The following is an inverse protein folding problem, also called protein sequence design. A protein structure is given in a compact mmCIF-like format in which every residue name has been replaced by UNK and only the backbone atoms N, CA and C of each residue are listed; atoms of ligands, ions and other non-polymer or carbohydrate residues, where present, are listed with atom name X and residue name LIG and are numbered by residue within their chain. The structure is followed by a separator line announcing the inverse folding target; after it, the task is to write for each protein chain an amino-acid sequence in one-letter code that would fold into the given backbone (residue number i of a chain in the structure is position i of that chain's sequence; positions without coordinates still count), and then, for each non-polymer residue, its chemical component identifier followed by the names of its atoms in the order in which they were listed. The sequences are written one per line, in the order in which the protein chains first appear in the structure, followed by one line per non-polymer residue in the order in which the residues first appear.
data_IF_373448395283
#
_entry.id   IF_373448395283
#
_cell.length_a   1.000
_cell.length_b   1.000
_cell.length_c   1.000
_cell.angle_alpha   90.00
_cell.angle_beta   90.00
_cell.angle_gamma   90.00
#
_symmetry.space_group_name_H-M   'P 1'
#
loop_
_entity.id
_entity.type
_entity.pdbx_description
1 polymer ?
#
# COMPACT_ATOMS: atom_id res chain seq x y z
N UNK A 1 27.91 8.34 23.95
CA UNK A 1 27.12 7.35 23.04
C UNK A 1 25.61 8.09 22.86
N UNK A 2 25.44 8.28 21.48
CA UNK A 2 23.37 8.86 21.87
C UNK A 2 22.62 7.96 21.07
N UNK A 3 21.60 7.54 21.60
CA UNK A 3 20.36 6.58 21.29
C UNK A 3 18.79 6.68 21.20
N UNK A 4 18.42 7.54 19.90
CA UNK A 4 17.28 7.37 20.19
C UNK A 4 16.04 6.74 20.20
N UNK A 5 15.02 7.02 21.63
CA UNK A 5 14.10 6.15 21.98
C UNK A 5 13.14 6.45 22.59
N UNK A 6 11.76 5.93 21.35
CA UNK A 6 10.59 6.62 21.35
C UNK A 6 10.88 8.20 20.82
N UNK A 7 11.85 8.86 19.89
CA UNK A 7 12.10 10.34 19.44
C UNK A 7 12.91 10.75 20.50
N UNK A 8 13.10 10.41 21.66
CA UNK A 8 14.08 11.05 22.54
C UNK A 8 15.02 10.57 22.41
N UNK A 9 16.20 11.29 22.35
CA UNK A 9 17.35 11.61 22.42
C UNK A 9 18.44 11.68 23.77
N UNK A 10 18.68 10.09 24.20
CA UNK A 10 19.62 9.85 25.11
C UNK A 10 20.64 10.45 25.00
N UNK A 11 21.31 11.02 25.85
CA UNK A 11 23.30 11.06 25.93
C UNK A 11 23.73 9.98 26.98
N UNK A 12 24.20 9.06 26.39
CA UNK A 12 24.75 8.04 27.54
C UNK A 12 26.49 7.96 28.02
N UNK A 13 26.87 9.63 27.35
CA UNK A 13 28.53 9.19 27.86
C UNK A 13 28.98 9.63 29.07
N UNK A 14 27.38 10.25 29.89
CA UNK A 14 27.83 10.27 31.01
C UNK A 14 27.62 8.76 32.39
N UNK A 15 26.79 8.00 31.80
CA UNK A 15 26.85 6.93 32.18
C UNK A 15 27.81 5.98 31.90
N UNK A 16 29.09 6.08 31.25
CA UNK A 16 30.32 5.16 30.69
C UNK A 16 31.47 4.78 31.44
N UNK A 17 31.48 5.76 32.26
CA UNK A 17 33.09 5.99 33.21
C UNK A 17 33.25 4.52 33.72
N UNK A 18 32.36 3.71 33.59
CA UNK A 18 32.80 2.96 34.64
C UNK A 18 31.98 1.34 32.81
N UNK A 19 32.26 1.26 32.23
CA UNK A 19 31.67 0.57 31.10
C UNK A 19 31.97 0.56 29.48
N UNK A 20 33.28 -0.20 29.52
CA UNK A 20 34.12 -0.34 28.03
C UNK A 20 33.31 -1.31 27.41
N UNK A 21 32.42 -1.96 27.51
CA UNK A 21 31.49 -2.86 26.56
C UNK A 21 30.14 -2.45 26.03
N UNK A 22 29.99 -3.13 25.46
CA UNK A 22 28.52 -2.90 24.71
C UNK A 22 27.10 -3.07 25.99
N UNK A 23 26.48 -2.18 25.23
CA UNK A 23 25.57 -1.94 26.60
C UNK A 23 24.36 -3.21 25.94
N UNK A 24 23.54 -3.91 26.62
CA UNK A 24 22.48 -4.02 25.75
C UNK A 24 21.23 -3.42 26.10
N UNK A 25 19.74 -3.39 25.55
CA UNK A 25 18.88 -2.72 25.54
C UNK A 25 18.02 -2.94 26.61
N UNK A 26 18.26 -4.02 27.73
CA UNK A 26 17.56 -3.81 28.92
C UNK A 26 19.05 -3.04 29.76
N UNK A 27 20.09 -3.01 29.97
CA UNK A 27 20.67 -2.64 31.24
C UNK A 27 20.54 -1.00 30.76
N UNK A 28 20.52 -0.74 28.89
CA UNK A 28 20.29 1.25 28.66
C UNK A 28 18.85 1.76 29.77
N UNK A 29 17.83 0.81 29.26
CA UNK A 29 16.61 1.02 29.54
C UNK A 29 16.27 1.19 31.37
N UNK A 30 16.88 0.43 32.30
CA UNK A 30 17.41 0.70 33.36
C UNK A 30 17.84 1.57 33.88
N UNK A 31 19.13 2.20 33.04
CA UNK A 31 19.79 3.02 33.63
C UNK A 31 19.03 4.37 33.46
N UNK A 32 18.12 4.41 32.11
CA UNK A 32 17.13 6.00 32.06
C UNK A 32 15.89 5.94 33.57
N UNK A 33 16.14 4.84 33.71
CA UNK A 33 14.84 5.03 34.88
C UNK A 33 13.66 5.63 34.40
N UNK A 34 13.27 5.01 33.13
CA UNK A 34 11.73 5.40 33.25
C UNK A 34 10.93 3.93 32.92
N UNK A 35 10.15 3.90 33.83
CA UNK A 35 9.18 2.94 34.42
C UNK A 35 8.21 2.41 33.52
N UNK A 36 7.87 3.43 32.56
CA UNK A 36 6.48 3.70 31.51
C UNK A 36 7.42 2.60 30.39
N UNK A 37 8.71 2.39 30.23
CA UNK A 37 9.60 2.00 28.86
C UNK A 37 9.70 0.45 29.05
N UNK A 38 9.37 0.01 30.38
CA UNK A 38 10.03 -1.67 31.20
C UNK A 38 8.88 -2.41 30.60
N UNK A 39 7.44 -2.04 30.39
CA UNK A 39 6.48 -2.92 30.08
C UNK A 39 6.04 -2.75 27.95
N UNK A 40 7.02 -2.77 27.32
CA UNK A 40 6.45 -2.85 26.15
C UNK A 40 6.31 -4.05 25.49
N UNK A 41 5.59 -4.25 24.47
CA UNK A 41 4.52 -6.02 23.89
C UNK A 41 6.31 -5.92 22.37
N UNK A 42 6.76 -5.01 22.28
CA UNK A 42 7.63 -4.54 21.06
C UNK A 42 8.84 -4.06 20.62
N UNK A 43 9.84 -4.66 20.60
CA UNK A 43 11.02 -3.76 20.57
C UNK A 43 11.57 -3.93 18.94
N UNK A 44 11.79 -2.83 18.12
CA UNK A 44 12.55 -2.25 17.30
C UNK A 44 13.65 -1.31 17.47
N UNK A 45 15.06 -2.47 16.60
CA UNK A 45 15.44 -1.27 16.75
C UNK A 45 16.36 -1.02 15.17
N UNK A 46 16.51 0.47 14.67
CA UNK A 46 16.68 0.81 13.54
C UNK A 46 15.84 -0.24 11.95
N UNK A 47 14.50 -0.22 12.65
CA UNK A 47 13.61 -1.17 11.60
C UNK A 47 13.27 -2.67 12.16
N UNK A 48 13.87 -3.53 12.78
CA UNK A 48 13.90 -4.72 12.77
C UNK A 48 13.87 -5.37 14.48
N UNK A 49 12.81 -5.74 14.40
CA UNK A 49 12.49 -6.81 15.49
C UNK A 49 13.99 -7.12 16.41
N UNK A 50 13.55 -6.89 17.39
CA UNK A 50 14.88 -6.92 18.53
C UNK A 50 14.40 -7.76 19.38
N UNK A 51 15.36 -7.86 20.65
CA UNK A 51 14.98 -8.68 22.05
C UNK A 51 15.78 -7.49 22.87
N UNK A 52 15.99 -7.51 24.35
CA UNK A 52 16.29 -7.13 25.44
C UNK A 52 17.78 -7.51 25.51
N UNK A 53 17.93 -8.13 25.08
CA UNK A 53 19.65 -8.34 25.48
C UNK A 53 20.31 -7.83 23.86
N UNK A 54 19.41 -7.80 22.96
CA UNK A 54 20.55 -7.11 21.90
C UNK A 54 21.14 -5.70 21.88
N UNK A 55 22.34 -6.17 21.72
CA UNK A 55 23.55 -4.73 21.81
C UNK A 55 23.18 -3.44 21.32
N UNK A 56 23.32 -2.70 21.50
CA UNK A 56 22.52 -1.26 21.34
C UNK A 56 24.59 0.02 21.35
N UNK A 57 24.51 0.22 19.87
CA UNK A 57 25.92 1.23 19.33
C UNK A 57 25.12 2.52 19.61
N UNK A 58 26.40 3.67 19.00
CA UNK A 58 25.97 4.89 19.11
C UNK A 58 25.32 5.09 17.75
N UNK A 59 24.02 5.99 17.94
CA UNK A 59 23.54 6.08 16.68
C UNK A 59 21.88 5.19 16.25
N UNK A 60 22.03 4.34 17.47
CA UNK A 60 21.15 3.30 17.10
C UNK A 60 19.54 4.14 17.27
N UNK A 61 18.60 3.78 16.33
CA UNK A 61 16.95 3.77 16.88
C UNK A 61 16.10 3.10 17.28
N UNK A 62 15.89 3.19 18.42
CA UNK A 62 14.68 2.45 19.31
C UNK A 62 13.42 2.68 19.08
N UNK A 63 13.02 1.58 18.76
CA UNK A 63 11.20 2.08 19.23
C UNK A 63 10.60 1.15 20.13
N UNK A 64 10.28 0.98 20.54
CA UNK A 64 9.04 0.39 22.30
C UNK A 64 7.47 0.76 22.36
N UNK A 65 6.77 -0.23 21.75
CA UNK A 65 5.55 -0.02 21.26
C UNK A 65 4.61 -1.52 22.33
N UNK A 66 3.60 -0.72 22.72
CA UNK A 66 2.61 -1.66 23.04
C UNK A 66 1.61 -2.35 21.83
N UNK A 67 1.16 -3.63 22.41
CA UNK A 67 0.43 -3.85 21.64
C UNK A 67 -0.96 -3.14 21.25
N UNK A 68 -1.84 -2.85 20.45
CA UNK A 68 -2.67 -2.12 19.92
C UNK A 68 -2.52 -0.68 19.85
N UNK A 69 -1.04 -0.10 20.37
CA UNK A 69 -1.07 1.37 20.03
C UNK A 69 -1.06 1.60 18.80
N UNK A 70 -1.74 2.47 18.28
CA UNK A 70 -1.56 3.05 16.77
C UNK A 70 0.41 4.16 16.82
N UNK A 71 0.73 3.63 15.89
CA UNK A 71 2.46 4.62 15.71
C UNK A 71 1.92 5.64 15.53
N UNK A 72 2.48 6.69 16.06
CA UNK A 72 2.18 7.82 15.22
C UNK A 72 2.45 7.91 13.51
N UNK A 73 2.64 9.05 12.66
CA UNK A 73 2.80 9.74 11.73
C UNK A 73 4.19 9.66 11.25
N UNK A 74 5.01 9.82 12.17
CA UNK A 74 6.60 9.96 11.88
C UNK A 74 6.86 8.44 12.38
N UNK A 75 6.50 7.66 13.36
CA UNK A 75 6.83 6.59 13.24
C UNK A 75 6.72 5.55 12.52
N UNK A 76 5.51 5.34 12.07
CA UNK A 76 5.01 5.34 10.74
C UNK A 76 6.01 5.09 9.54
N UNK A 77 6.35 6.51 9.36
CA UNK A 77 6.92 7.02 8.35
C UNK A 77 8.72 5.93 8.19
N UNK A 78 9.02 6.11 9.81
CA UNK A 78 10.31 5.24 9.41
C UNK A 78 10.54 3.96 9.78
N UNK A 79 8.77 3.39 9.69
CA UNK A 79 9.08 2.16 9.93
C UNK A 79 8.90 1.52 8.38
N UNK A 80 8.25 2.40 7.56
CA UNK A 80 8.07 1.87 6.49
C UNK A 80 9.72 2.33 6.12
N UNK A 81 10.10 3.44 5.59
CA UNK A 81 11.42 3.49 4.95
C UNK A 81 12.50 2.47 5.17
N UNK A 82 12.38 1.76 6.66
CA UNK A 82 13.32 0.86 6.86
C UNK A 82 13.14 -0.36 6.65
N UNK A 83 12.41 -0.32 5.66
CA UNK A 83 11.62 -1.69 4.53
C UNK A 83 11.35 -1.47 3.38
N UNK A 84 11.44 0.15 2.69
CA UNK A 84 11.73 0.08 1.86
C UNK A 84 13.15 0.42 0.54
N UNK A 85 13.27 0.03 -0.56
CA UNK A 85 14.39 0.53 -0.81
C UNK A 85 14.90 1.88 -0.71
N UNK A 86 15.82 3.09 -0.73
CA UNK A 86 16.30 3.82 -0.22
C UNK A 86 15.50 5.32 -1.30
N UNK A 87 15.30 6.19 -0.91
CA UNK A 87 14.13 7.28 -1.90
C UNK A 87 12.95 6.85 -1.60
N UNK A 88 12.58 5.46 -2.21
CA UNK A 88 11.00 5.49 -2.06
C UNK A 88 9.93 5.81 -1.26
N UNK A 89 9.89 6.07 -0.05
CA UNK A 89 8.92 6.65 0.73
C UNK A 89 8.74 8.09 0.37
N UNK A 90 9.46 8.78 0.24
CA UNK A 90 9.25 10.30 -0.08
C UNK A 90 8.94 10.50 -1.41
N UNK A 91 8.87 9.88 -2.25
CA UNK A 91 8.10 9.54 -3.83
C UNK A 91 6.56 9.14 -3.37
N UNK A 92 6.54 8.14 -2.71
CA UNK A 92 5.73 7.58 -2.67
C UNK A 92 4.35 8.78 -1.87
N UNK A 93 4.55 9.48 -0.90
CA UNK A 93 3.86 9.99 0.13
C UNK A 93 3.49 11.06 -0.74
N UNK A 94 4.00 11.82 -1.86
CA UNK A 94 3.25 12.73 -2.68
C UNK A 94 2.79 12.68 -3.62
N UNK A 95 2.81 10.81 -3.79
CA UNK A 95 1.85 10.55 -5.08
C UNK A 95 -0.28 10.17 -5.04
N UNK A 96 -0.03 10.08 -6.28
CA UNK A 96 -1.79 10.67 -5.92
C UNK A 96 -2.17 9.70 -7.32
N UNK A 97 -2.72 8.65 -6.95
CA UNK A 97 -3.17 7.36 -6.87
C UNK A 97 -4.65 7.26 -7.54
N UNK A 98 -5.40 6.91 -8.62
CA UNK A 98 -6.90 6.83 -8.86
C UNK A 98 -7.39 6.00 -9.09
N UNK A 99 -8.10 4.81 -8.52
CA UNK A 99 -8.55 3.73 -8.93
C UNK A 99 -10.33 3.89 -9.34
N UNK A 100 -10.20 3.43 -10.79
CA UNK A 100 -11.32 3.35 -10.76
C UNK A 100 -11.97 1.48 -11.16
N UNK A 101 -13.09 1.78 -10.18
CA UNK A 101 -13.75 0.33 -10.17
C UNK A 101 -13.15 0.10 -8.70
N UNK A 102 -13.40 -0.63 -7.97
CA UNK A 102 -13.02 -1.32 -6.50
C UNK A 102 -13.51 -3.07 -6.30
N UNK A 103 -13.78 -3.20 -7.40
CA UNK A 103 -13.91 -4.90 -7.44
C UNK A 103 -12.79 -6.12 -7.37
N UNK A 104 -12.58 -7.24 -8.14
CA UNK A 104 -11.65 -8.08 -8.27
C UNK A 104 -10.18 -7.64 -7.71
N UNK A 105 -9.79 -6.55 -9.22
CA UNK A 105 -7.84 -5.72 -9.14
C UNK A 105 -8.35 -4.63 -8.28
N UNK A 106 -9.45 -3.46 -8.58
CA UNK A 106 -9.63 -2.59 -7.72
C UNK A 106 -8.87 -2.55 -6.29
N UNK A 107 -9.77 -3.51 -5.18
CA UNK A 107 -9.68 -3.66 -4.21
C UNK A 107 -8.54 -4.05 -3.79
N UNK A 108 -7.88 -4.87 -4.45
CA UNK A 108 -6.81 -5.39 -4.11
C UNK A 108 -5.62 -4.17 -3.87
N UNK A 109 -5.48 -3.52 -5.57
CA UNK A 109 -4.49 -2.88 -5.47
C UNK A 109 -4.97 -1.79 -4.31
N UNK A 110 -5.68 -1.15 -4.65
CA UNK A 110 -5.92 -0.28 -3.06
C UNK A 110 -5.23 -0.71 -1.50
N UNK A 111 -5.18 -1.89 -1.62
CA UNK A 111 -4.48 -2.02 -0.21
C UNK A 111 -3.23 -2.30 -0.14
N UNK A 112 -2.50 -2.64 -1.22
CA UNK A 112 -1.38 -2.77 -1.78
C UNK A 112 -0.69 -1.32 -1.82
N UNK A 113 -1.28 -0.31 -2.57
CA UNK A 113 -0.93 0.85 -2.35
C UNK A 113 -0.72 1.60 -1.30
N UNK A 114 -1.94 0.78 -0.26
CA UNK A 114 -2.23 1.73 1.23
C UNK A 114 -0.73 1.06 1.72
N UNK A 115 -0.50 -0.05 1.91
CA UNK A 115 0.55 -0.98 2.54
C UNK A 115 1.83 -0.17 2.00
N UNK A 116 2.30 0.47 0.92
CA UNK A 116 3.41 0.54 0.76
C UNK A 116 3.52 2.39 0.88
N UNK A 117 2.25 2.67 1.16
CA UNK A 117 2.31 4.40 1.78
C UNK A 117 2.26 5.14 0.91
N UNK A 118 1.43 5.07 -0.63
CA UNK A 118 0.93 6.45 -1.24
C UNK A 118 -0.16 6.77 -0.85
N UNK A 119 0.81 8.40 -0.94
CA UNK A 119 -0.14 9.47 -0.34
C UNK A 119 -1.17 9.93 -0.44
N UNK A 120 -1.83 9.66 -1.40
CA UNK A 120 -3.35 10.30 -1.58
C UNK A 120 -3.57 9.17 -2.94
N UNK A 121 -5.17 8.31 -2.07
CA UNK A 121 -5.54 7.32 -3.35
C UNK A 121 -7.30 8.15 -3.37
N UNK A 122 -7.73 8.03 -4.59
CA UNK A 122 -8.88 8.84 -4.96
C UNK A 122 -9.53 7.48 -5.85
N UNK A 123 -10.29 6.64 -4.78
CA UNK A 123 -10.91 5.55 -5.30
C UNK A 123 -12.46 5.29 -5.83
N UNK A 124 -13.51 5.20 -6.75
CA UNK A 124 -14.50 5.35 -7.17
C UNK A 124 -14.74 4.08 -7.71
N UNK A 125 -16.26 3.72 -7.07
CA UNK A 125 -17.41 2.65 -7.63
C UNK A 125 -18.47 3.05 -6.80
N UNK A 126 -19.29 2.60 -7.53
CA UNK A 126 -21.01 2.83 -7.42
C UNK A 126 -21.68 1.70 -7.03
N UNK A 127 -20.94 0.69 -6.61
CA UNK A 127 -21.62 -0.47 -6.14
C UNK A 127 -21.30 -0.60 -5.13
N UNK A 128 -22.02 -1.70 -4.50
CA UNK A 128 -22.24 -1.88 -2.91
C UNK A 128 -21.41 -3.45 -2.70
N UNK A 129 -20.96 -3.77 -1.27
CA UNK A 129 -20.55 -5.31 -1.62
C UNK A 129 -21.53 -6.11 -1.49
N UNK A 130 -21.32 -7.27 -2.11
CA UNK A 130 -22.03 -8.16 -2.29
C UNK A 130 -21.60 -9.51 -1.92
N UNK A 131 -22.25 -10.83 -1.26
CA UNK A 131 -21.53 -12.04 -0.46
C UNK A 131 -20.78 -12.60 -2.35
N UNK A 132 -21.35 -12.61 -3.24
CA UNK A 132 -20.41 -13.61 -4.22
C UNK A 132 -18.90 -12.36 -4.36
N UNK A 133 -19.01 -11.63 -3.78
CA UNK A 133 -17.60 -10.55 -4.23
C UNK A 133 -16.78 -11.35 -3.42
N UNK A 134 -16.88 -11.96 -2.22
CA UNK A 134 -16.03 -12.06 -1.28
C UNK A 134 -15.07 -13.45 -1.53
N UNK A 135 -15.38 -13.93 -2.82
CA UNK A 135 -14.30 -14.99 -3.68
C UNK A 135 -13.12 -14.34 -3.98
N UNK A 136 -13.18 -13.09 -3.99
CA UNK A 136 -11.50 -12.42 -4.94
C UNK A 136 -11.83 -10.96 -4.45
N UNK A 137 -12.65 -10.29 -3.95
CA UNK A 137 -12.41 -8.89 -3.71
C UNK A 137 -12.09 -8.49 -2.13
N UNK A 138 -11.35 -7.94 -1.34
CA UNK A 138 -10.87 -7.76 -0.48
C UNK A 138 -12.24 -7.05 0.05
N UNK A 139 -12.83 -7.72 0.77
CA UNK A 139 -14.42 -7.41 1.73
C UNK A 139 -14.05 -8.27 2.75
N UNK A 140 -14.56 -7.99 3.67
CA UNK A 140 -14.92 -8.51 5.16
C UNK A 140 -16.82 -9.05 4.98
N UNK A 141 -17.06 -10.17 6.08
CA UNK A 141 -18.97 -10.69 5.94
C UNK A 141 -19.44 -9.18 6.59
N UNK A 142 -18.54 -8.74 7.43
CA UNK A 142 -19.40 -7.79 8.15
C UNK A 142 -20.32 -6.56 7.35
N UNK A 143 -19.22 -6.57 6.09
CA UNK A 143 -19.23 -5.46 4.85
C UNK A 143 -20.25 -5.14 4.03
N UNK A 144 -21.05 -6.39 4.05
CA UNK A 144 -21.71 -6.66 2.96
C UNK A 144 -22.83 -5.33 2.97
N UNK A 145 -23.37 -4.93 1.73
CA UNK A 145 -24.34 -4.12 1.86
C UNK A 145 -23.79 -2.57 2.06
N UNK A 146 -22.54 -2.15 2.50
CA UNK A 146 -21.85 -1.22 2.22
C UNK A 146 -21.61 -0.79 1.16
N UNK A 147 -21.56 0.05 0.65
CA UNK A 147 -21.03 0.92 -0.46
C UNK A 147 -19.30 1.11 -0.27
N UNK A 148 -19.16 0.29 -1.70
CA UNK A 148 -17.52 -0.77 -2.00
C UNK A 148 -16.46 0.55 -1.87
N UNK A 149 -17.05 1.87 -2.24
CA UNK A 149 -16.00 2.86 -1.76
C UNK A 149 -15.56 3.08 -0.44
N UNK A 150 -16.96 2.93 0.43
CA UNK A 150 -16.61 3.58 1.94
C UNK A 150 -16.32 2.14 2.29
N UNK A 151 -16.41 1.03 2.34
CA UNK A 151 -15.66 -0.41 2.58
C UNK A 151 -14.40 -0.62 2.56
N UNK A 152 -13.97 -0.02 1.15
CA UNK A 152 -12.35 0.29 0.93
C UNK A 152 -11.76 1.02 1.60
N UNK A 153 -12.31 2.34 1.98
CA UNK A 153 -11.93 3.56 2.63
C UNK A 153 -11.66 3.12 3.76
N UNK A 154 -12.63 2.57 5.14
CA UNK A 154 -12.45 1.97 6.22
C UNK A 154 -11.35 0.33 6.17
N UNK A 155 -11.17 -0.13 5.22
CA UNK A 155 -9.90 -0.61 5.34
C UNK A 155 -8.60 -0.22 5.46
N UNK A 156 -8.59 0.96 4.39
CA UNK A 156 -7.12 1.50 4.30
C UNK A 156 -7.03 2.05 5.96
N UNK A 157 -8.05 2.59 6.21
CA UNK A 157 -7.74 3.10 7.57
C UNK A 157 -6.76 2.23 8.46
N UNK A 158 -7.88 1.21 8.60
CA UNK A 158 -6.84 0.00 9.47
C UNK A 158 -5.52 -0.64 8.83
N UNK A 159 -5.27 0.13 7.73
CA UNK A 159 -3.97 -0.56 6.99
C UNK A 159 -2.83 0.54 7.38
N UNK A 160 -3.40 2.16 7.36
CA UNK A 160 -2.50 3.19 7.09
C UNK A 160 -3.00 4.39 7.28
N UNK A 161 -3.18 4.84 8.95
CA UNK A 161 -4.66 5.95 8.98
C UNK A 161 -3.72 7.29 8.27
N UNK A 162 -2.35 7.37 7.98
CA UNK A 162 -1.65 8.32 7.49
C UNK A 162 -2.09 8.69 5.94
N UNK A 163 -2.79 8.38 5.32
CA UNK A 163 -3.14 8.15 3.71
C UNK A 163 -4.49 8.85 3.54
N UNK A 164 -4.27 10.06 2.82
CA UNK A 164 -5.58 10.61 2.64
C UNK A 164 -6.54 9.69 1.73
N UNK A 165 -7.55 9.19 1.68
CA UNK A 165 -8.47 8.02 0.99
C UNK A 165 -9.91 9.07 0.64
N UNK A 166 -9.64 9.36 -0.12
CA UNK A 166 -11.20 10.88 -1.08
C UNK A 166 -12.15 9.43 -1.83
N UNK A 167 -12.87 9.06 -1.21
CA UNK A 167 -13.86 7.78 -1.81
C UNK A 167 -15.36 8.16 -2.53
N UNK A 168 -15.37 8.07 -3.49
CA UNK A 168 -16.34 8.44 -4.22
C UNK A 168 -17.47 7.27 -4.65
N UNK A 169 -18.86 7.35 -4.18
CA UNK A 169 -19.59 6.72 -4.73
C UNK A 169 -19.97 6.87 -5.84
N UNK A 170 -20.04 6.75 -6.95
CA UNK A 170 -19.92 7.56 -8.44
C UNK A 170 -20.38 6.02 -9.57
N UNK A 171 -20.93 6.26 -10.51
CA UNK A 171 -20.83 5.40 -11.74
C UNK A 171 -19.82 6.08 -12.49
N UNK A 172 -18.53 5.70 -13.13
CA UNK A 172 -17.70 6.64 -14.17
C UNK A 172 -17.88 7.19 -15.27
N UNK A 173 -18.07 7.92 -15.74
CA UNK A 173 -17.83 8.07 -17.84
C UNK A 173 -17.27 9.19 -18.17
N UNK A 174 -17.38 9.44 -19.93
CA UNK A 174 -16.59 10.73 -20.01
C UNK A 174 -16.83 12.14 -19.47
N UNK A 175 -18.39 12.23 -18.87
CA UNK A 175 -18.68 13.73 -18.62
C UNK A 175 -18.10 13.70 -16.89
N UNK A 176 -17.41 12.93 -15.96
CA UNK A 176 -17.05 12.67 -15.15
C UNK A 176 -15.22 12.25 -14.97
N UNK A 177 -14.92 11.61 -15.59
CA UNK A 177 -13.33 11.46 -15.43
C UNK A 177 -12.25 12.19 -15.41
N UNK A 178 -12.83 13.56 -15.67
CA UNK A 178 -11.70 14.77 -15.17
C UNK A 178 -11.97 15.07 -14.00
N UNK A 179 -13.50 15.26 -13.40
CA UNK A 179 -13.68 16.00 -12.02
C UNK A 179 -12.74 14.98 -11.33
N UNK A 180 -12.82 13.22 -11.01
CA UNK A 180 -12.11 12.58 -10.07
C UNK A 180 -10.83 12.92 -10.07
N UNK A 181 -10.18 12.21 -11.69
CA UNK A 181 -8.95 12.17 -11.67
C UNK A 181 -8.07 12.94 -12.25
N UNK A 182 -8.48 14.52 -12.10
CA UNK A 182 -7.28 15.74 -12.61
C UNK A 182 -6.20 15.58 -11.53
N UNK A 183 -6.64 15.67 -10.66
CA UNK A 183 -5.15 15.51 -9.47
C UNK A 183 -4.29 14.32 -9.47
N UNK A 184 -4.50 13.65 -10.24
CA UNK A 184 -4.08 11.90 -10.07
C UNK A 184 -2.79 11.94 -10.78
N UNK A 185 -1.67 11.16 -10.58
CA UNK A 185 -0.15 10.96 -11.67
C UNK A 185 -0.88 9.80 -12.47
N UNK A 186 -1.36 8.79 -11.42
CA UNK A 186 -1.34 7.23 -12.49
C UNK A 186 -3.11 7.25 -12.14
N UNK A 187 -3.66 6.36 -13.47
CA UNK A 187 -5.04 6.07 -13.13
C UNK A 187 -4.62 4.61 -13.36
N UNK A 188 -5.47 3.81 -12.32
CA UNK A 188 -5.45 2.41 -12.62
C UNK A 188 -7.20 2.13 -12.68
N UNK A 189 -6.90 1.82 -14.07
CA UNK A 189 -8.35 0.84 -14.52
C UNK A 189 -8.70 -0.56 -14.15
N UNK A 190 -9.57 -0.80 -13.52
CA UNK A 190 -10.11 -1.98 -12.31
C UNK A 190 -11.36 -1.75 -12.95
N UNK A 191 -11.73 -1.80 -13.78
CA UNK A 191 -13.74 -2.06 -14.10
C UNK A 191 -13.46 -3.54 -14.95
N UNK A 192 -14.84 -4.27 -14.66
CA UNK A 192 -14.83 -5.52 -15.53
C UNK A 192 -15.47 -5.68 -16.75
N UNK A 193 -16.28 -4.06 -17.01
CA UNK A 193 -16.65 -4.16 -18.06
C UNK A 193 -15.94 -3.53 -19.58
N UNK A 194 -16.01 -4.49 -20.38
CA UNK A 194 -14.61 -3.92 -21.41
C UNK A 194 -14.57 -2.99 -22.44
N UNK A 195 -16.15 -2.64 -22.41
CA UNK A 195 -16.62 -0.93 -23.27
C UNK A 195 -15.92 0.29 -22.49
N UNK A 196 -16.43 -0.07 -20.72
CA UNK A 196 -15.66 0.94 -19.62
C UNK A 196 -14.38 0.83 -20.02
N UNK A 197 -13.87 0.05 -19.65
CA UNK A 197 -12.23 0.05 -19.72
C UNK A 197 -11.20 0.68 -21.18
N UNK A 198 -11.95 0.42 -21.95
CA UNK A 198 -10.98 0.80 -23.42
C UNK A 198 -11.89 2.81 -23.48
N UNK A 199 -12.69 3.05 -22.73
CA UNK A 199 -13.58 4.01 -22.83
C UNK A 199 -12.60 5.05 -22.08
N UNK A 200 -12.43 4.81 -20.42
CA UNK A 200 -11.51 5.32 -19.75
C UNK A 200 -10.03 5.10 -20.33
N UNK A 201 -9.61 3.91 -20.38
CA UNK A 201 -7.91 3.61 -21.09
C UNK A 201 -7.88 5.05 -22.44
N UNK A 202 -9.11 4.89 -23.27
CA UNK A 202 -8.49 5.79 -24.11
C UNK A 202 -8.99 7.77 -23.65
N UNK A 203 -9.79 7.53 -23.00
CA UNK A 203 -10.18 9.35 -22.45
C UNK A 203 -8.29 9.75 -21.93
N UNK A 204 -7.63 8.49 -21.23
CA UNK A 204 -6.90 9.04 -20.27
C UNK A 204 -5.62 9.51 -21.12
N UNK A 205 -5.06 8.59 -22.50
CA UNK A 205 -4.31 8.72 -23.30
C UNK A 205 -4.79 9.38 -24.42
N UNK A 206 -5.66 10.62 -24.48
CA UNK A 206 -5.99 11.85 -25.29
C UNK A 206 -6.39 12.76 -24.79
N UNK A 207 -6.95 12.49 -23.24
CA UNK A 207 -7.20 14.18 -22.90
C UNK A 207 -6.54 14.39 -21.49
N UNK A 208 -5.44 13.94 -21.40
CA UNK A 208 -4.50 14.24 -19.81
C UNK A 208 -2.94 13.59 -20.36
N UNK A 209 -1.82 13.71 -19.40
CA UNK A 209 -0.80 13.45 -19.99
C UNK A 209 -0.17 12.26 -18.66
N UNK A 210 -1.06 12.04 -17.96
CA UNK A 210 -1.37 11.16 -17.08
C UNK A 210 -0.89 9.51 -17.56
N UNK A 211 -0.31 8.55 -16.77
CA UNK A 211 -0.56 7.08 -17.02
C UNK A 211 -1.54 6.39 -16.39
N UNK A 212 -1.62 5.60 -17.73
CA UNK A 212 -2.47 4.18 -17.03
C UNK A 212 -2.17 2.64 -17.06
N UNK A 213 -2.38 2.37 -16.14
CA UNK A 213 -2.26 1.01 -15.96
C UNK A 213 -3.38 0.01 -16.04
N UNK A 214 -3.68 -0.84 -16.64
CA UNK A 214 -5.37 -1.70 -16.50
C UNK A 214 -5.10 -3.02 -16.75
N UNK A 215 -5.57 -3.78 -16.80
CA UNK A 215 -5.51 -5.64 -17.12
C UNK A 215 -6.57 -5.87 -18.33
N UNK A 216 -6.22 -7.36 -18.31
CA UNK A 216 -6.68 -8.20 -19.46
C UNK A 216 -6.32 -10.01 -19.34
N UNK A 217 -7.24 -10.52 -19.10
CA UNK A 217 -7.12 -12.22 -18.61
C UNK A 217 -6.61 -12.32 -17.28
N UNK A 218 -7.47 -12.87 -16.42
CA UNK A 218 -7.33 -13.49 -15.40
C UNK A 218 -8.01 -13.92 -15.15
N UNK A 219 -9.24 -14.80 -16.03
CA UNK A 219 -9.98 -15.78 -15.24
C UNK A 219 -9.46 -17.31 -15.25
N UNK A 220 -10.44 -18.41 -14.56
CA UNK A 220 -9.94 -19.35 -14.92
C UNK A 220 -8.69 -19.58 -13.44
N UNK A 221 -8.12 -20.75 -13.49
CA UNK A 221 -6.83 -21.50 -13.02
C UNK A 221 -5.92 -21.63 -13.44
N UNK A 222 -5.46 -20.96 -14.90
CA UNK A 222 -4.36 -21.20 -15.32
C UNK A 222 -3.09 -21.14 -14.67
N UNK A 223 -2.17 -21.12 -15.16
CA UNK A 223 -0.32 -21.41 -14.77
C UNK A 223 -0.51 -19.83 -14.33
N UNK A 224 -0.18 -19.38 -13.39
CA UNK A 224 0.38 -17.81 -12.92
C UNK A 224 1.67 -17.28 -13.39
N UNK A 225 2.39 -17.91 -13.92
CA UNK A 225 3.48 -17.82 -15.06
C UNK A 225 3.06 -17.15 -16.57
N UNK A 226 1.72 -17.40 -17.00
CA UNK A 226 1.54 -16.70 -18.18
C UNK A 226 0.78 -15.35 -18.40
N UNK A 227 0.86 -14.73 -16.91
CA UNK A 227 0.88 -13.23 -16.03
C UNK A 227 1.73 -12.58 -15.97
N UNK A 228 2.19 -11.93 -17.01
CA UNK A 228 2.91 -10.58 -17.16
C UNK A 228 2.18 -8.74 -17.51
N UNK A 229 3.29 -8.10 -17.04
CA UNK A 229 3.38 -6.86 -17.48
C UNK A 229 3.38 -6.57 -18.98
N UNK A 230 3.06 -5.66 -19.57
CA UNK A 230 3.39 -4.80 -20.85
C UNK A 230 2.79 -3.59 -21.29
N UNK A 231 4.25 -2.83 -21.40
CA UNK A 231 4.08 -1.12 -21.83
C UNK A 231 3.57 -1.95 -23.46
N UNK A 232 2.15 -1.54 -23.49
CA UNK A 232 1.76 -1.33 -24.88
C UNK A 232 1.89 0.09 -25.43
N UNK A 233 1.91 1.21 -25.20
CA UNK A 233 2.16 2.33 -25.92
C UNK A 233 2.89 3.38 -24.68
N UNK A 234 3.55 4.29 -25.08
CA UNK A 234 3.76 5.49 -23.92
C UNK A 234 2.89 5.73 -23.16
N UNK A 235 3.32 6.07 -21.72
CA UNK A 235 1.95 6.09 -20.93
C UNK A 235 0.77 4.69 -20.41
N UNK A 236 1.18 3.86 -21.31
CA UNK A 236 -0.08 3.02 -21.04
C UNK A 236 1.00 1.02 -21.01
N UNK A 237 -0.14 1.23 -19.73
CA UNK A 237 0.80 -0.74 -19.48
C UNK A 237 -0.30 -1.58 -19.10
N UNK A 238 -0.50 -2.88 -19.47
CA UNK A 238 -1.26 -3.49 -19.16
C UNK A 238 -0.87 -5.00 -18.76
N UNK A 239 -1.62 -5.46 -18.06
CA UNK A 239 -1.05 -6.69 -16.83
C UNK A 239 -1.93 -7.93 -16.84
N UNK A 240 -1.80 -9.41 -16.98
CA UNK A 240 -2.54 -9.84 -17.45
C UNK A 240 -2.14 -10.93 -18.05
N UNK A 241 -2.85 -12.17 -18.62
CA UNK A 241 -2.45 -13.61 -19.67
C UNK A 241 -2.94 -12.50 -21.49
N UNK A 242 -3.88 -11.85 -21.13
CA UNK A 242 -4.58 -11.55 -22.13
C UNK A 242 -5.39 -11.95 -23.14
N UNK A 243 -5.87 -13.47 -22.75
CA UNK A 243 -6.19 -14.36 -23.17
C UNK A 243 -7.53 -14.95 -22.05
N UNK A 244 -7.43 -15.07 -20.93
CA UNK A 244 -8.09 -15.79 -20.29
C UNK A 244 -9.36 -14.62 -19.74
N UNK A 245 -9.93 -14.13 -20.68
CA UNK A 245 -11.23 -12.92 -20.14
C UNK A 245 -12.56 -14.25 -19.67
N UNK A 246 -13.21 -13.68 -18.61
CA UNK A 246 -13.96 -14.34 -17.73
C UNK A 246 -15.44 -14.69 -18.71
N UNK A 247 -15.89 -15.62 -18.51
CA UNK A 247 -17.03 -16.49 -19.34
C UNK A 247 -17.82 -17.54 -18.40
N UNK A 248 -18.80 -18.21 -19.29
CA UNK A 248 -19.26 -19.32 -18.51
C UNK A 248 -18.53 -20.40 -18.34
N UNK A 249 -18.31 -20.81 -17.04
CA UNK A 249 -17.57 -21.92 -16.41
C UNK A 249 -15.77 -21.80 -16.36
N UNK A 250 -15.99 -20.28 -16.52
CA UNK A 250 -14.50 -19.73 -16.32
C UNK A 250 -14.51 -18.70 -15.64
N UNK A 251 -14.11 -18.49 -14.39
CA UNK A 251 -14.70 -17.79 -13.49
C UNK A 251 -13.45 -16.81 -12.86
N UNK A 252 -13.46 -15.86 -12.28
CA UNK A 252 -12.51 -14.90 -11.46
C UNK A 252 -12.60 -15.85 -9.91
N UNK A 253 -11.41 -16.46 -9.80
CA UNK A 253 -10.97 -16.79 -8.23
C UNK A 253 -9.62 -15.49 -7.79
N UNK A 254 -9.75 -15.44 -6.23
CA UNK A 254 -9.15 -14.76 -5.76
C UNK A 254 -7.08 -15.04 -6.13
N UNK A 255 -6.72 -16.31 -5.81
CA UNK A 255 -5.20 -16.00 -6.20
C UNK A 255 -4.99 -15.54 -7.75
N UNK A 256 -5.94 -15.77 -8.80
CA UNK A 256 -5.30 -15.39 -10.13
C UNK A 256 -5.52 -14.49 -10.20
N UNK A 257 -7.06 -13.07 -9.57
CA UNK A 257 -7.08 -11.95 -9.61
C UNK A 257 -5.97 -11.18 -8.51
N UNK A 258 -5.86 -11.74 -7.56
CA UNK A 258 -4.56 -11.29 -6.61
C UNK A 258 -3.18 -11.02 -7.29
N UNK A 259 -3.09 -11.90 -8.29
CA UNK A 259 -1.60 -11.80 -8.68
C UNK A 259 -1.50 -10.71 -9.92
N UNK A 260 -2.60 -10.71 -10.97
CA UNK A 260 -3.14 -9.59 -11.80
C UNK A 260 -2.95 -8.21 -11.04
N UNK A 261 -3.47 -8.25 -10.02
CA UNK A 261 -3.63 -6.99 -8.89
C UNK A 261 -2.35 -6.53 -8.61
N UNK A 262 -1.10 -7.20 -8.11
CA UNK A 262 -0.47 -6.80 -7.74
C UNK A 262 0.88 -6.56 -8.75
N UNK A 263 0.54 -7.46 -10.12
CA UNK A 263 1.41 -7.19 -11.05
C UNK A 263 1.03 -5.24 -11.29
N UNK A 264 -0.48 -5.11 -11.36
CA UNK A 264 -0.55 -3.77 -11.61
C UNK A 264 -0.59 -2.96 -10.62
N UNK A 265 -0.30 -3.21 -9.19
CA UNK A 265 0.34 -2.19 -7.93
C UNK A 265 1.79 -1.77 -8.09
N UNK A 266 2.36 -3.16 -8.73
CA UNK A 266 3.51 -3.06 -8.47
C UNK A 266 4.15 -2.33 -9.61
N UNK A 267 3.38 -2.55 -11.14
CA UNK A 267 3.79 -1.65 -12.01
C UNK A 267 3.24 -0.02 -11.74
N UNK A 268 2.20 0.67 -10.98
CA UNK A 268 2.60 1.64 -10.45
C UNK A 268 3.72 1.96 -9.77
N UNK A 269 4.03 1.46 -8.70
CA UNK A 269 5.20 1.15 -7.71
C UNK A 269 6.56 2.08 -8.60
N UNK A 270 6.56 0.92 -9.86
CA UNK A 270 8.13 1.17 -10.90
C UNK A 270 7.79 2.55 -11.74
N UNK A 271 6.32 2.80 -12.03
CA UNK A 271 6.32 4.33 -12.72
C UNK A 271 6.50 5.31 -11.61
N UNK A 272 6.04 5.51 -10.55
CA UNK A 272 5.84 6.76 -9.41
C UNK A 272 7.85 6.38 -9.56
N UNK A 273 8.86 5.74 -9.27
CA UNK A 273 9.97 5.47 -9.34
C UNK A 273 10.74 5.69 -10.68
N UNK A 274 10.10 6.18 -11.65
CA UNK A 274 10.48 6.38 -13.00
C UNK A 274 10.97 4.94 -13.45
N UNK A 275 10.88 4.28 -13.20
CA UNK A 275 11.19 3.04 -13.93
C UNK A 275 10.14 2.12 -14.42
N UNK A 276 10.38 2.91 -16.08
CA UNK A 276 9.48 2.92 -16.98
C UNK A 276 9.42 2.00 -18.24
N UNK A 277 10.42 1.06 -17.98
CA UNK A 277 10.85 -0.67 -18.66
C UNK A 277 10.42 -1.67 -17.77
N UNK A 278 9.26 -2.54 -18.62
CA UNK A 278 8.83 -3.65 -17.90
C UNK A 278 9.77 -5.13 -17.90
#
# INVERSE_FOLDING_TARGET
MKVAINDSIYDLNNLERNLRKDLNLKEIIKKINKKDLVTCDILIKNGHLVTWETDVKNGDEIYMLKKGKVPTEEEMAKFLKARHSPNVYGKLKNAKVGIAGLGGLGSNIAMELARIGVGTLIICDFDVVDPTNLNRQNYFIDQIGMKKADATKEIIEKINPYIEVVAHDVHLDKSNYKLYFESCDIIVEAFDNPVCKAELTNWVLMNSDKYIVAASGMAGYYSSNTIATQKVRDRFYLSGDLVNAAKEFDGLMAPRVGIVASHEANCVLRILMNELEV
#
